data_IF_337789072130
#
_entry.id   IF_337789072130
#
_cell.length_a   1.000
_cell.length_b   1.000
_cell.length_c   1.000
_cell.angle_alpha   90.00
_cell.angle_beta   90.00
_cell.angle_gamma   90.00
#
_symmetry.space_group_name_H-M   'P 1'
#
loop_
_entity.id
_entity.type
_entity.pdbx_description
1 polymer ?
#
# COMPACT_ATOMS: atom_id res chain seq x y z
N UNK A 1 -20.74 -8.47 5.23
CA UNK A 1 -20.87 -9.32 4.56
C UNK A 1 -19.76 -10.99 4.49
N UNK A 2 -20.37 -12.03 5.38
CA UNK A 2 -19.57 -13.03 5.70
C UNK A 2 -19.10 -13.79 4.29
N UNK A 3 -17.92 -13.95 4.63
CA UNK A 3 -17.16 -14.30 3.44
C UNK A 3 -17.50 -15.92 2.79
N UNK A 4 -18.14 -16.50 1.63
CA UNK A 4 -18.28 -17.48 1.47
C UNK A 4 -17.30 -18.67 0.56
N UNK A 5 -17.83 -20.00 0.71
CA UNK A 5 -16.77 -21.09 -0.01
C UNK A 5 -15.32 -20.92 0.92
N UNK A 6 -14.34 -20.92 0.01
CA UNK A 6 -13.23 -21.52 0.60
C UNK A 6 -12.89 -20.53 2.04
N UNK A 7 -12.62 -19.34 1.46
CA UNK A 7 -12.41 -18.13 2.30
C UNK A 7 -13.31 -17.76 3.71
N UNK A 8 -14.16 -18.72 3.73
CA UNK A 8 -15.32 -18.49 5.22
C UNK A 8 -14.23 -19.24 6.15
N UNK A 9 -13.46 -20.80 6.22
CA UNK A 9 -12.33 -21.05 6.65
C UNK A 9 -11.61 -20.32 7.75
N UNK A 10 -11.07 -19.20 6.79
CA UNK A 10 -10.23 -18.06 7.44
C UNK A 10 -10.81 -16.87 8.50
N UNK A 11 -12.34 -17.41 8.62
CA UNK A 11 -12.64 -16.25 9.73
C UNK A 11 -13.77 -17.24 10.42
N UNK A 12 -13.59 -16.20 11.98
CA UNK A 12 -15.01 -16.95 12.78
C UNK A 12 -15.98 -16.11 12.99
N UNK A 13 -16.74 -16.71 11.68
CA UNK A 13 -18.31 -15.49 11.89
C UNK A 13 -18.94 -16.02 13.00
N UNK A 14 -19.54 -15.06 13.54
CA UNK A 14 -20.33 -15.27 14.88
C UNK A 14 -21.74 -15.62 14.36
N UNK A 15 -22.82 -16.68 14.80
CA UNK A 15 -23.91 -16.79 14.52
C UNK A 15 -24.80 -16.30 14.15
N UNK A 16 -25.11 -15.03 14.39
CA UNK A 16 -25.88 -13.87 14.83
C UNK A 16 -25.54 -13.10 12.92
N UNK A 17 -24.45 -13.46 12.34
CA UNK A 17 -23.89 -12.36 11.53
C UNK A 17 -24.26 -13.00 10.34
N UNK A 18 -25.28 -13.00 9.63
CA UNK A 18 -25.16 -13.89 8.38
C UNK A 18 -26.01 -12.62 7.12
N UNK A 19 -26.00 -12.94 6.17
CA UNK A 19 -27.57 -12.26 4.78
C UNK A 19 -28.43 -12.60 4.95
N UNK A 20 -29.44 -11.45 5.07
CA UNK A 20 -31.03 -12.08 5.23
C UNK A 20 -31.23 -13.35 3.82
N UNK A 21 -32.03 -14.31 4.01
CA UNK A 21 -32.59 -15.07 2.76
C UNK A 21 -33.44 -13.64 1.93
N UNK A 22 -33.40 -13.98 0.96
CA UNK A 22 -34.15 -12.66 0.15
C UNK A 22 -34.04 -11.36 -0.12
N UNK A 23 -32.60 -10.99 0.14
CA UNK A 23 -32.28 -9.34 0.52
C UNK A 23 -32.07 -9.13 -0.79
N UNK A 24 -32.59 -7.53 -0.87
CA UNK A 24 -32.61 -7.07 -2.18
C UNK A 24 -31.15 -6.17 -2.44
N UNK A 25 -31.29 -6.43 -3.47
CA UNK A 25 -29.59 -5.25 -3.56
C UNK A 25 -29.91 -3.97 -4.87
N UNK A 26 -29.67 -2.73 -5.17
CA UNK A 26 -30.17 -2.41 -5.83
C UNK A 26 -29.37 -2.19 -7.06
N UNK A 27 -28.16 -2.67 -7.30
CA UNK A 27 -27.42 -3.43 -7.71
C UNK A 27 -25.76 -4.54 -7.49
N UNK A 28 -25.92 -5.41 -8.71
CA UNK A 28 -24.76 -6.62 -7.97
C UNK A 28 -24.10 -6.23 -9.27
N UNK A 29 -22.09 -6.25 -8.33
CA UNK A 29 -21.12 -6.15 -9.45
C UNK A 29 -20.71 -7.32 -9.32
N UNK A 30 -20.59 -8.32 -10.37
CA UNK A 30 -19.40 -9.19 -9.96
C UNK A 30 -17.70 -9.12 -10.82
N UNK A 31 -16.82 -9.48 -10.30
CA UNK A 31 -15.63 -9.34 -10.84
C UNK A 31 -14.38 -10.59 -10.69
N UNK A 32 -14.38 -10.67 -12.02
CA UNK A 32 -13.56 -12.04 -11.96
C UNK A 32 -12.04 -11.77 -11.63
N UNK A 33 -11.38 -12.42 -10.60
CA UNK A 33 -10.18 -12.30 -10.03
C UNK A 33 -9.11 -12.60 -10.72
N UNK A 34 -9.22 -13.62 -11.71
CA UNK A 34 -8.46 -13.85 -12.85
C UNK A 34 -7.96 -12.72 -13.85
N UNK A 35 -9.14 -12.13 -13.79
CA UNK A 35 -8.62 -10.56 -14.83
C UNK A 35 -8.14 -9.77 -14.14
N UNK A 36 -8.01 -9.30 -13.08
CA UNK A 36 -7.36 -8.62 -12.47
C UNK A 36 -5.76 -8.57 -12.53
N UNK A 37 -5.47 -7.10 -13.36
CA UNK A 37 -4.43 -6.67 -13.26
C UNK A 37 -3.55 -5.75 -12.27
N UNK A 38 -2.63 -5.57 -11.74
CA UNK A 38 -1.91 -4.83 -10.72
C UNK A 38 -2.90 -3.08 -11.47
N UNK A 39 -3.47 -2.49 -10.61
CA UNK A 39 -3.67 -1.32 -10.42
C UNK A 39 -3.11 -0.24 -9.92
N UNK A 40 -3.22 0.83 -10.28
CA UNK A 40 -3.04 2.52 -8.97
C UNK A 40 -4.02 3.41 -9.54
N UNK A 41 -4.25 4.44 -8.17
CA UNK A 41 -4.99 5.27 -8.75
C UNK A 41 -3.92 6.82 -8.37
N UNK A 42 -3.85 7.08 -10.00
CA UNK A 42 -3.55 8.23 -10.03
C UNK A 42 -4.16 9.90 -9.24
N UNK A 43 -3.00 10.82 -9.42
CA UNK A 43 -3.66 11.91 -8.68
C UNK A 43 -4.66 12.17 -9.22
N UNK A 44 -6.12 13.31 -8.78
CA UNK A 44 -5.91 13.42 -7.52
C UNK A 44 -7.20 13.39 -6.84
N UNK A 45 -7.62 11.92 -7.68
CA UNK A 45 -8.56 11.11 -6.93
C UNK A 45 -8.80 10.08 -6.78
N UNK A 46 -8.93 9.22 -5.71
CA UNK A 46 -8.68 7.64 -5.56
C UNK A 46 -9.80 6.66 -6.59
N UNK A 47 -10.28 7.50 -7.22
CA UNK A 47 -11.32 7.31 -8.23
C UNK A 47 -10.87 6.52 -10.01
N UNK A 48 -9.30 7.63 -9.93
CA UNK A 48 -8.59 8.17 -10.92
C UNK A 48 -8.10 6.51 -11.32
N UNK A 49 -8.50 5.30 -11.32
CA UNK A 49 -7.74 4.13 -11.00
C UNK A 49 -7.40 3.92 -12.67
N UNK A 50 -5.44 3.40 -12.59
CA UNK A 50 -5.24 2.83 -14.07
C UNK A 50 -4.45 1.88 -14.00
N UNK A 51 -4.04 1.07 -15.17
CA UNK A 51 -3.56 0.07 -14.77
C UNK A 51 -1.99 0.88 -14.57
N UNK A 52 -1.23 -0.27 -14.29
CA UNK A 52 0.42 0.01 -13.59
C UNK A 52 1.07 0.28 -14.81
N UNK A 53 0.84 -0.29 -16.25
CA UNK A 53 1.32 -0.09 -17.58
C UNK A 53 1.37 1.19 -17.71
N UNK A 54 -0.02 1.48 -17.84
CA UNK A 54 -0.21 3.41 -17.78
C UNK A 54 0.65 4.24 -17.64
N UNK A 55 1.23 3.91 -15.75
CA UNK A 55 2.22 5.07 -15.47
C UNK A 55 3.52 4.59 -15.27
N UNK A 56 4.02 3.42 -16.11
CA UNK A 56 5.02 2.89 -15.63
C UNK A 56 6.09 3.86 -16.16
N UNK A 57 6.12 4.85 -16.72
CA UNK A 57 7.17 5.72 -16.93
C UNK A 57 7.16 6.75 -15.97
N UNK A 58 6.53 7.47 -14.44
CA UNK A 58 6.57 7.54 -13.99
C UNK A 58 7.49 7.67 -12.67
N UNK A 59 8.72 8.76 -12.22
CA UNK A 59 9.65 8.42 -11.32
C UNK A 59 8.93 8.40 -10.17
N UNK A 60 9.28 7.61 -8.81
CA UNK A 60 9.40 8.32 -7.49
C UNK A 60 10.06 8.96 -7.15
N UNK A 61 9.66 9.48 -5.92
CA UNK A 61 10.59 10.19 -5.15
C UNK A 61 10.54 9.37 -3.53
N UNK A 62 9.44 9.28 -3.29
CA UNK A 62 9.31 9.08 -2.26
C UNK A 62 7.83 7.39 -2.11
N UNK A 63 8.35 6.39 -1.38
CA UNK A 63 7.64 5.10 -1.51
C UNK A 63 7.27 5.56 -0.16
N UNK A 64 5.63 5.36 0.27
CA UNK A 64 4.95 5.36 1.68
C UNK A 64 4.51 4.04 1.71
N UNK A 65 5.00 2.71 2.76
CA UNK A 65 4.63 1.53 3.23
C UNK A 65 3.77 1.97 4.02
N UNK A 66 2.28 1.22 4.64
CA UNK A 66 2.44 1.47 5.92
C UNK A 66 1.70 2.55 6.16
N UNK A 67 -0.04 2.23 6.15
CA UNK A 67 -1.31 3.36 6.66
C UNK A 67 -2.17 2.20 7.40
N UNK A 68 -3.26 2.98 8.07
CA UNK A 68 -4.28 1.76 8.51
C UNK A 68 -5.26 0.87 7.69
N UNK A 69 -4.87 1.75 6.28
CA UNK A 69 -5.16 -0.21 5.11
C UNK A 69 -4.27 -0.51 4.95
N UNK A 70 -3.01 -0.62 4.83
CA UNK A 70 -1.79 -1.46 4.04
C UNK A 70 -0.64 -1.30 5.05
N UNK A 71 -0.68 -1.52 6.41
CA UNK A 71 0.36 -1.51 7.87
C UNK A 71 0.12 -2.46 8.60
N UNK A 72 -0.34 -3.65 7.92
CA UNK A 72 -0.18 -4.93 8.61
C UNK A 72 1.19 -6.17 8.40
N UNK A 73 0.79 -6.57 9.67
CA UNK A 73 2.32 -7.41 9.24
C UNK A 73 2.29 -8.37 7.77
N UNK A 74 1.37 -8.71 7.27
CA UNK A 74 1.20 -9.34 5.95
C UNK A 74 1.71 -8.37 5.00
N UNK A 75 1.03 -7.04 4.93
CA UNK A 75 1.61 -6.05 4.32
C UNK A 75 3.43 -5.99 4.18
N UNK A 76 3.38 -5.69 5.32
CA UNK A 76 5.47 -5.45 5.58
C UNK A 76 5.55 -6.75 5.27
N UNK A 77 5.26 -7.44 5.47
CA UNK A 77 6.09 -9.28 4.80
C UNK A 77 5.88 -9.09 3.54
N UNK A 78 4.92 -8.57 2.46
CA UNK A 78 5.09 -8.59 1.30
C UNK A 78 5.99 -7.80 0.86
N UNK A 79 6.16 -6.51 1.46
CA UNK A 79 7.17 -5.80 0.99
C UNK A 79 8.60 -6.14 1.61
N UNK A 80 9.09 -7.16 2.41
CA UNK A 80 9.77 -7.31 2.86
C UNK A 80 10.64 -8.47 1.61
N UNK A 81 9.57 -9.71 1.22
CA UNK A 81 10.08 -10.50 1.09
C UNK A 81 10.50 -9.81 -0.28
N UNK A 82 9.53 -8.80 -1.35
CA UNK A 82 10.15 -8.35 -2.64
C UNK A 82 11.33 -7.66 -2.30
N UNK A 83 12.07 -7.14 -1.14
CA UNK A 83 13.01 -5.70 -1.17
C UNK A 83 14.06 -7.14 -0.52
N UNK A 84 14.06 -8.08 -0.26
CA UNK A 84 15.10 -8.79 0.36
C UNK A 84 16.56 -9.42 -0.41
N UNK A 85 17.42 -8.92 0.58
CA UNK A 85 18.87 -8.89 -0.50
C UNK A 85 19.01 -7.99 -1.71
N UNK A 86 18.05 -6.83 -1.30
CA UNK A 86 18.25 -5.67 -2.73
C UNK A 86 18.50 -4.92 -1.78
N UNK A 87 18.58 -3.36 -2.44
CA UNK A 87 18.57 -2.19 -2.13
C UNK A 87 17.84 -1.52 -3.37
N UNK A 88 17.18 -0.23 -2.36
CA UNK A 88 16.09 0.60 -3.63
C UNK A 88 16.93 1.45 -4.04
N UNK A 89 16.04 1.85 -5.20
CA UNK A 89 17.06 3.40 -5.76
C UNK A 89 17.79 4.15 -5.19
N UNK A 90 18.48 4.71 -5.20
CA UNK A 90 19.68 5.25 -4.52
C UNK A 90 18.73 7.36 -4.34
N UNK A 91 17.82 7.84 -5.43
CA UNK A 91 17.08 8.90 -5.89
C UNK A 91 15.75 8.31 -4.31
N UNK A 92 15.18 7.51 -4.83
CA UNK A 92 13.72 6.90 -3.87
C UNK A 92 14.30 6.81 -2.09
N UNK A 93 13.15 7.78 -1.53
CA UNK A 93 13.46 7.45 -0.24
C UNK A 93 11.86 6.46 0.43
N UNK A 94 12.55 5.16 1.13
CA UNK A 94 11.35 4.14 1.51
C UNK A 94 11.13 4.47 3.07
N UNK A 95 10.39 4.71 3.65
CA UNK A 95 9.55 5.07 4.46
C UNK A 95 8.23 3.94 4.75
N UNK A 96 8.63 3.49 6.20
CA UNK A 96 7.57 2.21 6.23
C UNK A 96 7.11 2.55 7.72
N UNK A 97 5.84 2.69 7.83
CA UNK A 97 5.17 2.82 9.07
C UNK A 97 4.28 1.57 9.66
N UNK A 98 4.81 0.44 10.47
CA UNK A 98 3.55 -0.25 10.96
C UNK A 98 2.49 0.29 11.48
N UNK A 99 1.19 -0.39 11.01
CA UNK A 99 -0.37 0.33 11.29
C UNK A 99 -0.21 0.38 12.95
N UNK A 100 0.58 -0.65 13.81
CA UNK A 100 -0.06 -0.26 15.25
C UNK A 100 1.53 -0.99 15.83
N UNK A 101 1.16 -0.45 17.54
CA UNK A 101 2.64 -1.25 18.14
C UNK A 101 2.47 -2.64 18.10
N UNK A 102 1.35 -3.62 17.85
CA UNK A 102 1.53 -4.75 18.05
C UNK A 102 1.91 -5.34 16.66
N UNK A 103 1.75 -4.03 15.34
CA UNK A 103 2.18 -5.09 14.16
C UNK A 103 3.84 -4.31 14.38
N UNK A 104 4.53 -3.68 14.76
CA UNK A 104 6.01 -3.32 15.12
C UNK A 104 6.15 -4.36 15.56
N UNK A 105 5.57 -4.57 16.60
CA UNK A 105 6.54 -5.66 17.71
C UNK A 105 6.45 -7.26 16.83
N UNK A 106 5.37 -7.55 16.26
CA UNK A 106 5.49 -8.70 15.43
C UNK A 106 6.08 -8.65 14.41
N UNK A 107 6.58 -7.49 13.54
CA UNK A 107 7.44 -7.30 12.73
C UNK A 107 9.22 -7.23 12.50
N UNK A 108 8.93 -6.61 14.25
CA UNK A 108 10.47 -6.36 14.84
C UNK A 108 11.23 -8.46 15.06
N UNK A 109 10.10 -9.31 15.75
CA UNK A 109 10.08 -10.59 16.27
C UNK A 109 10.66 -11.40 15.17
N UNK A 110 9.51 -10.96 13.98
CA UNK A 110 9.62 -11.92 12.67
C UNK A 110 10.97 -11.47 11.85
N UNK A 111 12.04 -10.55 12.14
CA UNK A 111 13.06 -10.03 11.22
C UNK A 111 12.62 -9.19 9.95
N UNK A 112 10.89 -9.00 9.75
CA UNK A 112 10.27 -8.03 9.31
C UNK A 112 11.35 -6.71 8.67
N UNK A 113 11.40 -6.24 10.01
CA UNK A 113 11.84 -4.61 10.10
C UNK A 113 13.29 -4.92 9.81
N UNK A 114 14.41 -5.60 9.99
CA UNK A 114 15.39 -6.21 9.90
C UNK A 114 15.65 -5.90 8.27
N UNK A 115 14.64 -6.90 7.54
CA UNK A 115 15.30 -7.08 5.79
C UNK A 115 14.30 -5.33 5.48
N UNK A 116 13.54 -4.73 5.80
CA UNK A 116 13.23 -3.56 5.63
C UNK A 116 14.14 -2.55 5.65
N UNK A 117 14.90 -2.63 7.10
CA UNK A 117 16.31 -1.19 7.12
C UNK A 117 17.44 -1.93 6.01
N UNK A 118 17.78 -3.22 6.11
CA UNK A 118 18.67 -4.06 5.22
C UNK A 118 18.43 -3.06 3.87
N UNK A 119 17.20 -3.10 3.44
CA UNK A 119 16.96 -2.36 2.09
C UNK A 119 16.95 -0.49 1.61
N UNK A 120 17.49 -0.52 2.76
CA UNK A 120 17.32 1.27 2.74
C UNK A 120 16.59 1.56 3.34
N UNK A 121 15.14 0.78 3.30
CA UNK A 121 14.26 1.84 4.34
C UNK A 121 14.42 2.60 5.49
N UNK A 122 13.43 3.87 5.24
CA UNK A 122 13.68 4.40 7.23
C UNK A 122 12.24 4.16 7.72
N UNK A 123 12.35 3.90 9.03
CA UNK A 123 10.88 3.26 9.82
C UNK A 123 10.64 4.46 10.11
N UNK A 124 9.31 4.40 10.78
CA UNK A 124 8.26 5.32 11.53
C UNK A 124 7.54 4.78 12.66
N UNK A 125 7.74 5.76 13.62
CA UNK A 125 6.86 5.10 14.80
C UNK A 125 5.17 4.58 14.44
N UNK A 126 4.37 3.85 14.89
CA UNK A 126 3.20 3.67 14.50
C UNK A 126 2.12 4.79 14.61
N UNK A 127 1.32 5.16 13.29
CA UNK A 127 1.26 6.43 13.48
C UNK A 127 0.42 7.18 11.54
N UNK A 128 0.18 7.94 11.51
CA UNK A 128 -0.42 8.65 10.35
C UNK A 128 0.75 9.21 9.44
N UNK A 129 2.06 9.39 9.71
CA UNK A 129 3.12 9.76 9.20
C UNK A 129 2.67 11.22 7.99
N UNK A 130 3.08 11.06 6.81
CA UNK A 130 2.80 11.67 6.00
C UNK A 130 1.28 11.93 5.22
N UNK A 131 0.60 10.90 5.79
CA UNK A 131 -1.14 10.63 5.02
C UNK A 131 -1.64 11.95 5.36
N UNK A 132 -1.38 12.79 6.31
CA UNK A 132 -2.16 14.11 6.22
C UNK A 132 -1.25 14.95 6.17
N UNK A 133 -0.48 15.49 5.74
CA UNK A 133 0.85 16.13 5.09
C UNK A 133 1.64 16.69 6.58
N UNK A 134 1.27 16.04 7.60
CA UNK A 134 1.89 16.96 9.41
C UNK A 134 3.75 16.84 9.68
N UNK A 135 4.32 15.66 8.93
CA UNK A 135 5.64 14.94 9.66
C UNK A 135 5.88 13.53 8.50
N UNK A 136 7.30 13.49 9.07
CA UNK A 136 7.51 12.32 9.29
C UNK A 136 7.53 11.58 7.38
N UNK A 137 7.82 12.88 6.09
CA UNK A 137 8.08 12.21 4.54
C UNK A 137 7.32 12.80 4.10
N UNK A 138 6.89 14.11 4.64
CA UNK A 138 6.06 15.15 3.64
C UNK A 138 6.49 15.49 2.43
N UNK A 139 6.02 15.62 1.37
CA UNK A 139 6.42 15.72 0.04
C UNK A 139 6.53 17.42 -0.40
N UNK A 140 7.25 17.50 -0.93
CA UNK A 140 7.55 19.01 -1.50
C UNK A 140 6.89 18.92 -2.79
N UNK A 141 6.86 20.20 -3.59
CA UNK A 141 6.86 20.56 -4.89
C UNK A 141 7.35 20.03 -5.84
N UNK A 142 6.30 19.14 -7.18
CA UNK A 142 7.22 18.57 -8.03
C UNK A 142 7.26 17.28 -7.65
N UNK A 143 7.22 16.79 -6.38
CA UNK A 143 7.72 15.57 -5.95
C UNK A 143 6.64 14.17 -6.38
N UNK A 144 6.83 13.29 -6.34
CA UNK A 144 6.17 12.25 -6.55
C UNK A 144 6.22 11.19 -5.46
N UNK A 145 5.10 10.95 -4.97
CA UNK A 145 5.13 9.74 -3.94
C UNK A 145 3.62 8.71 -4.24
N UNK A 146 4.51 7.39 -4.39
CA UNK A 146 3.58 5.96 -4.53
C UNK A 146 3.29 5.77 -3.02
N UNK A 147 2.14 5.84 -2.68
CA UNK A 147 1.78 5.53 -1.08
C UNK A 147 0.94 3.97 -0.84
N UNK A 148 0.75 3.62 -0.23
CA UNK A 148 -0.23 2.33 0.22
C UNK A 148 -1.52 3.27 1.23
N UNK A 149 -1.56 4.24 1.20
CA UNK A 149 -2.74 4.94 1.78
C UNK A 149 -3.71 4.90 0.83
N UNK A 150 -4.90 5.49 1.23
CA UNK A 150 -6.18 5.31 0.23
C UNK A 150 -6.87 6.80 -0.04
N UNK A 151 -6.20 7.70 0.14
CA UNK A 151 -6.52 9.27 -0.49
C UNK A 151 -5.26 9.46 -0.99
N UNK A 152 -5.31 10.79 -2.34
CA UNK A 152 -4.66 11.09 -2.64
C UNK A 152 -4.84 12.46 -3.12
N UNK A 153 -5.42 13.27 -2.70
CA UNK A 153 -6.34 14.31 -3.18
C UNK A 153 -5.19 15.65 -3.67
N UNK A 154 -5.64 16.51 -3.74
CA UNK A 154 -4.32 17.84 -3.80
C UNK A 154 -3.74 18.10 -2.85
N UNK A 155 -2.30 18.32 -2.35
CA UNK A 155 -2.12 18.86 -0.94
C UNK A 155 -1.73 17.41 0.62
N UNK A 156 -2.63 16.66 -0.20
CA UNK A 156 -2.77 15.16 0.72
C UNK A 156 -1.78 15.03 1.88
N UNK A 157 -0.33 15.14 0.91
CA UNK A 157 0.74 14.73 2.00
C UNK A 157 2.00 15.56 1.99
N UNK A 158 1.18 16.65 1.71
CA UNK A 158 2.39 17.97 1.68
C UNK A 158 2.21 19.11 0.93
N UNK A 159 2.94 19.17 -0.37
CA UNK A 159 3.03 20.25 -1.08
C UNK A 159 1.52 20.22 -2.12
N UNK A 160 0.23 20.89 -2.33
CA UNK A 160 -0.36 21.12 -3.29
C UNK A 160 0.10 20.78 -5.00
N UNK A 161 1.37 20.97 -5.20
CA UNK A 161 2.05 20.41 -6.40
C UNK A 161 2.32 19.25 -6.06
N UNK A 162 2.56 18.41 -5.26
CA UNK A 162 2.76 17.38 -5.26
C UNK A 162 2.08 16.14 -5.70
N UNK A 163 2.44 15.13 -5.85
CA UNK A 163 1.38 14.22 -6.61
C UNK A 163 1.70 12.99 -5.86
N UNK A 164 0.49 12.34 -5.54
CA UNK A 164 0.42 11.14 -4.39
C UNK A 164 -0.25 10.04 -5.84
N UNK A 165 0.11 9.08 -6.09
CA UNK A 165 -0.65 8.12 -6.87
C UNK A 165 -0.59 6.40 -5.22
N UNK A 166 -1.32 5.67 -5.73
CA UNK A 166 -2.01 4.93 -4.51
C UNK A 166 -1.83 3.34 -4.82
N UNK A 167 -1.07 2.91 -3.89
CA UNK A 167 -1.01 1.11 -5.07
C UNK A 167 -1.66 0.28 -3.43
N UNK A 168 -0.99 -1.22 -4.44
CA UNK A 168 -0.73 -2.41 -3.11
C UNK A 168 0.72 -1.76 -2.10
N UNK A 169 0.90 -2.79 -1.20
CA UNK A 169 2.78 -2.88 -0.80
C UNK A 169 3.45 -3.40 -2.05
N UNK A 170 3.03 -4.21 -2.59
CA UNK A 170 3.80 -5.15 -3.72
C UNK A 170 4.27 -4.04 -4.72
N UNK A 171 3.44 -3.63 -5.50
CA UNK A 171 3.70 -2.66 -6.19
C UNK A 171 4.74 -1.10 -5.65
N UNK A 172 4.49 -1.07 -4.38
CA UNK A 172 5.15 0.26 -3.68
C UNK A 172 6.41 -0.23 -3.47
N UNK A 173 6.54 -1.82 -3.47
CA UNK A 173 7.81 -2.29 -3.08
C UNK A 173 9.10 -2.48 -4.16
N UNK A 174 7.93 -2.80 -5.06
CA UNK A 174 8.63 -3.14 -6.81
C UNK A 174 9.33 -1.91 -7.05
N UNK A 175 8.49 -0.90 -6.85
CA UNK A 175 8.74 0.61 -7.23
C UNK A 175 10.09 1.45 -6.42
N UNK A 176 10.13 0.64 -5.42
CA UNK A 176 10.79 1.51 -4.48
C UNK A 176 12.35 0.82 -5.08
N UNK A 177 12.49 -0.59 -5.33
CA UNK A 177 13.71 -0.57 -6.29
C UNK A 177 13.70 -0.14 -7.62
N UNK A 178 12.97 0.31 -8.30
CA UNK A 178 13.09 0.17 -9.64
C UNK A 178 13.13 1.79 -10.02
N UNK A 179 12.75 2.76 -9.24
CA UNK A 179 12.99 4.21 -8.90
C UNK A 179 11.84 4.80 -9.87
N UNK A 180 11.03 4.35 -9.91
CA UNK A 180 9.50 4.66 -10.63
C UNK A 180 8.63 3.65 -10.69
N UNK A 181 7.29 3.71 -10.97
CA UNK A 181 5.90 3.13 -10.68
C UNK A 181 5.90 1.42 -11.50
N UNK A 182 5.98 0.61 -10.72
CA UNK A 182 6.35 -0.50 -11.65
C UNK A 182 5.56 -1.62 -11.06
N UNK A 183 4.91 -2.73 -11.74
CA UNK A 183 4.03 -3.91 -10.68
C UNK A 183 4.98 -4.70 -10.43
N UNK A 184 4.78 -5.55 -9.09
CA UNK A 184 5.33 -6.72 -8.84
C UNK A 184 5.22 -7.36 -9.92
N UNK A 185 6.30 -8.13 -10.37
CA UNK A 185 6.43 -9.53 -11.19
C UNK A 185 6.31 -11.09 -10.17
N UNK A 186 5.70 -11.72 -10.56
CA UNK A 186 5.92 -12.93 -9.48
C UNK A 186 6.99 -13.26 -9.10
N UNK A 187 7.08 -13.79 -7.66
CA UNK A 187 7.78 -13.60 -6.65
C UNK A 187 7.46 -14.44 -5.91
#
# INVERSE_FOLDING_TARGET
>A
VPPTGKAAASWNVPQWLGLQQGATYAREIIFDLAELEPLVAAPYSPENVVPVAQVSDVPVDLVFIGTCTNGRLGDLQTAARILAGRHIAPHVRLLVIPASHRILEAATADGTLATLLAAGATLGTPGCGPCIGRHMGVIGRGEVCLSTANRNFRGRMGSPDGRVYISSPATAAASALAGHIVAAVGH
#
